data_IF_158486335772
#
_entry.id   IF_158486335772
#
_cell.length_a   1.000
_cell.length_b   1.000
_cell.length_c   1.000
_cell.angle_alpha   90.00
_cell.angle_beta   90.00
_cell.angle_gamma   90.00
#
_symmetry.space_group_name_H-M   'P 1'
#
loop_
_entity.id
_entity.type
_entity.pdbx_description
1 polymer ?
#
# COMPACT_ATOMS: atom_id res chain seq x y z
N UNK A 1 -29.11 -1.68 -15.75
CA UNK A 1 -27.90 -1.16 -15.96
C UNK A 1 -27.39 -1.76 -17.70
N UNK A 2 -27.22 -0.53 -18.51
CA UNK A 2 -26.51 -0.45 -19.59
C UNK A 2 -25.07 -0.73 -19.28
N UNK A 3 -24.40 -1.66 -20.72
CA UNK A 3 -22.87 -2.39 -20.38
C UNK A 3 -22.10 -1.75 -19.86
N UNK A 4 -21.92 0.01 -20.50
CA UNK A 4 -20.84 0.62 -19.86
C UNK A 4 -21.06 1.12 -19.08
N UNK A 5 -22.33 1.40 -18.26
CA UNK A 5 -22.52 1.57 -16.90
C UNK A 5 -21.71 0.42 -15.80
N UNK A 6 -21.72 -0.75 -16.08
CA UNK A 6 -21.18 -2.37 -16.11
C UNK A 6 -19.66 -1.54 -15.54
N UNK A 7 -19.12 -1.73 -16.75
CA UNK A 7 -17.95 -1.67 -17.14
C UNK A 7 -17.02 -0.54 -16.45
N UNK A 8 -17.70 0.78 -16.52
CA UNK A 8 -17.42 2.08 -15.23
C UNK A 8 -17.28 1.42 -14.00
N UNK A 9 -18.44 0.56 -13.53
CA UNK A 9 -18.62 0.08 -12.15
C UNK A 9 -17.05 -0.92 -11.63
N UNK A 10 -16.80 -1.47 -12.53
CA UNK A 10 -16.08 -2.85 -12.34
C UNK A 10 -14.41 -2.19 -12.20
N UNK A 11 -14.44 -0.95 -13.39
CA UNK A 11 -12.90 -0.30 -13.52
C UNK A 11 -12.81 0.47 -12.06
N UNK A 12 -13.76 1.37 -11.29
CA UNK A 12 -13.76 1.62 -10.54
C UNK A 12 -13.37 0.79 -9.12
N UNK A 13 -14.41 -0.17 -9.20
CA UNK A 13 -14.17 -1.06 -8.18
C UNK A 13 -12.33 -1.81 -8.19
N UNK A 14 -12.00 -2.20 -9.21
CA UNK A 14 -10.59 -2.41 -9.60
C UNK A 14 -9.57 -1.69 -9.18
N UNK A 15 -9.61 -0.07 -9.20
CA UNK A 15 -9.09 0.84 -8.53
C UNK A 15 -9.20 0.56 -7.04
N UNK A 16 -10.03 1.05 -6.40
CA UNK A 16 -9.95 1.29 -5.48
C UNK A 16 -9.63 -0.07 -4.55
N UNK A 17 -9.96 -1.34 -5.01
CA UNK A 17 -9.23 -2.67 -4.50
C UNK A 17 -8.00 -2.53 -4.65
N UNK A 18 -7.17 -2.28 -5.89
CA UNK A 18 -5.96 -1.61 -5.97
C UNK A 18 -5.67 -1.09 -4.86
N UNK A 19 -6.30 0.37 -4.01
CA UNK A 19 -5.35 1.14 -3.57
C UNK A 19 -5.52 0.36 -2.16
N UNK A 20 -7.03 -0.07 -1.40
CA UNK A 20 -7.11 -0.85 -0.84
C UNK A 20 -5.92 -1.87 -0.03
N UNK A 21 -5.60 -2.85 -1.28
CA UNK A 21 -4.56 -3.96 -0.81
C UNK A 21 -3.36 -3.45 -0.89
N UNK A 22 -3.11 -2.80 -1.97
CA UNK A 22 -1.60 -1.45 -1.67
C UNK A 22 -1.31 -1.40 -0.16
N UNK A 23 -2.26 -0.22 0.68
CA UNK A 23 -1.95 0.11 1.35
C UNK A 23 -2.07 -0.61 2.67
N UNK A 24 -2.95 -2.02 2.47
CA UNK A 24 -2.73 -3.20 3.30
C UNK A 24 -1.07 -3.47 3.40
N UNK A 25 -0.55 -3.70 2.56
CA UNK A 25 0.66 -4.33 2.00
C UNK A 25 1.55 -3.55 2.55
N UNK A 26 1.41 -2.48 2.44
CA UNK A 26 2.39 -0.84 2.92
C UNK A 26 2.09 -1.21 4.21
N UNK A 27 1.47 -1.63 5.44
CA UNK A 27 1.19 -2.05 6.59
C UNK A 27 2.23 -3.17 6.96
N UNK A 28 2.11 -4.28 6.25
CA UNK A 28 3.18 -5.43 6.36
C UNK A 28 4.52 -4.71 6.30
N UNK A 29 4.86 -4.28 5.15
CA UNK A 29 5.98 -3.87 4.66
C UNK A 29 7.10 -2.59 5.55
N UNK A 30 6.03 -1.45 6.32
CA UNK A 30 6.79 -1.02 7.01
C UNK A 30 6.91 -1.50 8.62
N UNK A 31 6.34 -2.54 8.71
CA UNK A 31 6.58 -3.21 9.96
C UNK A 31 7.38 -4.24 10.22
N UNK A 32 7.01 -4.91 9.22
CA UNK A 32 8.42 -5.26 8.93
C UNK A 32 9.71 -5.13 9.30
N UNK A 33 10.03 -4.43 8.13
CA UNK A 33 10.91 -3.41 8.38
C UNK A 33 11.43 -3.01 9.29
N UNK A 34 10.65 -2.13 10.40
CA UNK A 34 10.80 -1.38 11.96
C UNK A 34 10.89 -2.92 12.95
N UNK A 35 10.58 -3.98 12.64
CA UNK A 35 11.44 -5.31 13.74
C UNK A 35 12.45 -5.75 12.87
N UNK A 36 13.12 -5.01 12.08
CA UNK A 36 14.13 -6.09 11.15
C UNK A 36 13.81 -7.17 10.68
N UNK A 37 12.71 -7.45 10.38
CA UNK A 37 12.59 -8.62 9.43
C UNK A 37 12.92 -8.37 7.62
N UNK A 38 13.95 -8.81 7.30
CA UNK A 38 13.97 -9.01 5.44
C UNK A 38 12.90 -8.92 4.94
N UNK A 39 12.63 -8.00 4.05
CA UNK A 39 11.89 -7.99 2.95
C UNK A 39 12.72 -8.03 2.10
N UNK A 40 11.78 -9.00 1.20
CA UNK A 40 13.33 -9.26 -0.33
C UNK A 40 12.67 -8.60 -0.94
N UNK A 41 11.04 -8.27 -1.53
CA UNK A 41 9.91 -7.21 -3.14
C UNK A 41 9.43 -6.77 -2.44
N UNK A 42 8.97 -5.19 -2.17
CA UNK A 42 7.83 -4.56 -2.57
C UNK A 42 7.28 -4.23 -3.72
N UNK A 43 6.45 -4.94 -4.12
CA UNK A 43 5.61 -4.55 -5.18
C UNK A 43 4.61 -3.81 -5.64
N UNK A 44 4.44 -3.08 -6.69
CA UNK A 44 3.02 -2.89 -7.07
C UNK A 44 2.41 -3.84 -7.72
N UNK A 45 1.17 -4.36 -7.73
CA UNK A 45 0.06 -5.13 -8.30
C UNK A 45 1.37 -6.94 -7.70
N UNK A 46 0.62 -7.84 -8.46
CA UNK A 46 0.84 -8.91 -8.20
C UNK A 46 1.53 -9.66 -9.13
N UNK A 47 2.42 -10.49 -8.50
CA UNK A 47 3.66 -11.64 -9.46
C UNK A 47 3.22 -12.13 -11.18
N UNK A 48 4.20 -12.36 -11.67
CA UNK A 48 5.50 -12.09 -11.86
C UNK A 48 5.66 -10.63 -12.19
N UNK A 49 7.04 -10.49 -11.64
CA UNK A 49 7.61 -8.95 -11.49
C UNK A 49 7.58 -8.48 -13.05
N UNK A 50 6.92 -7.50 -13.64
CA UNK A 50 7.06 -7.04 -15.48
C UNK A 50 8.61 -6.21 -15.14
N UNK A 51 8.77 -5.18 -14.01
CA UNK A 51 10.14 -4.12 -14.04
C UNK A 51 10.44 -3.99 -12.70
N UNK A 52 11.89 -3.85 -12.60
CA UNK A 52 12.63 -3.66 -11.16
C UNK A 52 12.72 -2.30 -11.26
N UNK A 53 11.71 -1.08 -10.60
CA UNK A 53 11.90 0.10 -10.33
C UNK A 53 12.89 0.18 -9.56
N UNK A 54 13.35 0.18 -8.71
CA UNK A 54 14.28 0.12 -8.10
C UNK A 54 14.63 -0.75 -6.91
N UNK A 55 16.43 -0.89 -6.23
CA UNK A 55 16.63 -1.52 -5.32
C UNK A 55 17.38 -0.77 -4.50
N UNK A 56 16.95 -1.01 -2.55
CA UNK A 56 17.94 -0.35 -1.36
C UNK A 56 19.06 -0.40 -1.60
N UNK A 57 20.17 -0.39 -1.02
CA UNK A 57 21.37 -0.61 -0.64
C UNK A 57 21.60 -1.76 0.13
N UNK A 58 21.82 -2.89 0.22
CA UNK A 58 22.06 -3.88 1.10
C UNK A 58 23.34 -3.71 1.57
N UNK A 59 23.32 -4.38 2.79
CA UNK A 59 25.07 -4.80 3.69
C UNK A 59 25.22 -6.40 3.53
N UNK A 60 26.67 -6.67 3.89
CA UNK A 60 26.62 -7.55 4.72
C UNK A 60 28.15 -7.75 5.33
N UNK A 61 28.28 -8.90 6.40
CA UNK A 61 29.13 -8.73 7.31
C UNK A 61 29.52 -9.93 7.14
N UNK A 62 31.26 -10.06 6.87
CA UNK A 62 32.17 -9.94 6.76
C UNK A 62 33.21 -9.89 7.38
N UNK A 63 33.59 -11.01 8.49
CA UNK A 63 34.90 -10.59 9.65
C UNK A 63 34.73 -9.78 10.72
N UNK A 64 33.63 -9.69 11.05
CA UNK A 64 32.89 -8.52 11.62
C UNK A 64 32.47 -7.20 11.59
N UNK A 65 33.01 -6.90 10.09
CA UNK A 65 33.16 -5.76 9.50
C UNK A 65 31.61 -5.75 8.68
N UNK A 66 30.75 -4.16 8.42
CA UNK A 66 29.66 -4.77 7.62
C UNK A 66 30.10 -3.60 6.32
N UNK A 67 30.23 -3.97 5.44
CA UNK A 67 30.58 -3.81 3.83
C UNK A 67 28.94 -3.11 3.39
N UNK A 68 29.03 -2.83 2.60
CA UNK A 68 27.97 -1.79 1.99
C UNK A 68 27.52 -2.52 0.65
N UNK A 69 26.35 -3.17 0.45
CA UNK A 69 26.05 -3.67 -0.91
C UNK A 69 25.35 -2.64 -1.96
N UNK A 70 26.27 -2.07 -3.39
CA UNK A 70 26.14 -1.15 -3.73
C UNK A 70 24.62 -1.48 -4.60
N UNK A 71 23.34 -0.23 -4.86
CA UNK A 71 22.27 -0.55 -5.22
C UNK A 71 22.06 -1.23 -6.51
N UNK A 72 23.16 -1.13 -7.41
CA UNK A 72 23.20 -1.89 -8.65
C UNK A 72 24.42 -3.06 -8.72
N UNK A 73 24.70 -3.49 -7.82
CA UNK A 73 25.50 -4.79 -7.52
C UNK A 73 24.41 -6.24 -7.39
N UNK A 74 24.63 -6.94 -8.37
CA UNK A 74 24.08 -8.40 -8.36
C UNK A 74 24.80 -9.23 -7.73
N UNK A 75 24.66 -9.74 -6.30
CA UNK A 75 25.02 -10.93 -5.93
C UNK A 75 24.74 -12.08 -7.14
N UNK A 76 26.10 -12.58 -6.93
CA UNK A 76 26.33 -14.00 -7.89
C UNK A 76 25.37 -14.78 -6.45
N UNK A 77 24.92 -16.25 -7.41
CA UNK A 77 23.94 -17.35 -7.06
C UNK A 77 24.87 -17.89 -6.04
N UNK A 78 24.51 -18.49 -5.19
CA UNK A 78 25.61 -19.30 -3.29
C UNK A 78 25.90 -18.22 -2.73
N UNK A 79 25.48 -16.80 -2.74
CA UNK A 79 26.56 -16.07 -1.70
C UNK A 79 24.73 -15.72 -0.60
N UNK A 80 25.15 -16.24 0.09
CA UNK A 80 24.14 -16.55 1.51
C UNK A 80 24.55 -16.43 3.29
N UNK A 81 24.06 -15.74 3.89
CA UNK A 81 24.47 -16.55 5.24
C UNK A 81 24.83 -17.41 5.72
N UNK A 82 26.33 -17.77 5.65
CA UNK A 82 26.95 -19.00 6.42
C UNK A 82 27.77 -19.40 5.27
N UNK A 83 27.78 -19.00 3.92
CA UNK A 83 28.72 -19.22 2.59
C UNK A 83 29.99 -18.73 3.06
N UNK A 84 30.94 -18.83 3.04
CA UNK A 84 32.85 -18.97 2.63
C UNK A 84 32.91 -18.35 1.22
N UNK A 85 33.01 -16.40 1.49
CA UNK A 85 33.43 -16.12 0.31
C UNK A 85 35.01 -15.62 0.04
N UNK A 86 34.53 -15.15 -1.28
CA UNK A 86 36.02 -14.02 -1.61
C UNK A 86 35.41 -12.76 -1.68
N UNK A 87 36.20 -11.69 -1.50
CA UNK A 87 35.39 -10.55 -1.80
C UNK A 87 37.17 -9.60 -1.90
N UNK A 88 36.40 -8.24 -2.57
CA UNK A 88 37.34 -6.64 -2.43
C UNK A 88 36.20 -5.65 -2.55
N UNK A 89 36.90 -5.21 -1.49
CA UNK A 89 35.94 -3.41 -1.42
C UNK A 89 36.61 -2.36 -2.14
N UNK A 90 35.56 -1.83 -2.16
CA UNK A 90 36.41 -0.14 -2.09
C UNK A 90 36.28 1.01 -1.22
N UNK A 91 36.65 2.01 -0.54
CA UNK A 91 36.01 2.91 0.10
C UNK A 91 35.72 4.10 -1.11
N UNK A 92 33.91 4.34 -0.61
CA UNK A 92 33.46 5.11 -1.27
C UNK A 92 33.24 5.94 0.20
N UNK A 93 32.91 7.19 -0.12
CA UNK A 93 32.56 8.60 1.09
C UNK A 93 32.76 7.85 2.11
N UNK A 94 34.05 7.40 2.78
CA UNK A 94 34.31 6.86 3.88
C UNK A 94 33.69 5.73 4.39
N UNK A 95 32.96 5.21 3.40
CA UNK A 95 32.35 3.38 3.39
C UNK A 95 33.04 2.62 2.66
N UNK A 96 33.42 1.71 3.71
CA UNK A 96 33.56 0.33 2.88
C UNK A 96 32.59 -0.37 1.96
N UNK A 97 32.81 -0.56 1.22
CA UNK A 97 31.31 -1.25 -0.42
C UNK A 97 31.91 -2.05 -1.01
N UNK A 98 31.47 -3.35 -1.57
CA UNK A 98 31.75 -4.48 -2.35
C UNK A 98 31.77 -3.73 -3.24
N UNK A 99 32.95 -4.20 -4.18
CA UNK A 99 33.32 -4.04 -5.22
C UNK A 99 33.62 -5.37 -6.08
N UNK A 100 33.63 -6.25 -5.53
CA UNK A 100 33.68 -8.05 -5.94
C UNK A 100 33.19 -8.93 -4.72
N UNK A 101 32.51 -10.04 -5.05
CA UNK A 101 32.44 -11.45 -4.00
C UNK A 101 31.99 -12.62 -5.08
N UNK A 102 32.65 -13.57 -4.60
CA UNK A 102 32.85 -14.69 -5.40
C UNK A 102 32.65 -16.10 -4.16
N UNK A 103 31.31 -16.94 -4.21
CA UNK A 103 31.53 -17.98 -3.23
C UNK A 103 32.64 -19.06 -3.77
N UNK A 104 32.71 -19.29 -2.56
CA UNK A 104 34.09 -20.44 -2.18
C UNK A 104 33.38 -22.19 -2.35
N UNK A 105 34.00 -22.69 -2.94
CA UNK A 105 33.70 -24.30 -2.69
C UNK A 105 34.01 -24.89 -1.32
N UNK A 106 33.77 -25.94 -0.81
CA UNK A 106 34.41 -26.32 0.47
C UNK A 106 35.78 -27.32 0.58
N UNK A 107 36.21 -27.57 -0.60
CA UNK A 107 37.60 -28.02 -1.00
C UNK A 107 38.30 -26.69 -0.60
N UNK A 108 38.12 -25.28 -0.88
CA UNK A 108 38.72 -24.20 -1.21
C UNK A 108 38.93 -23.51 0.42
N UNK A 109 38.07 -23.95 1.10
CA UNK A 109 37.62 -22.95 2.33
C UNK A 109 39.26 -22.64 3.07
N UNK A 110 40.30 -23.27 3.00
CA UNK A 110 41.29 -23.37 3.80
C UNK A 110 42.31 -22.02 2.98
N UNK A 111 41.89 -21.65 1.92
CA UNK A 111 42.40 -20.42 1.16
C UNK A 111 42.78 -19.20 1.96
N UNK A 112 43.36 -18.61 2.03
CA UNK A 112 43.95 -17.18 3.27
C UNK A 112 42.85 -15.91 3.41
N UNK A 113 42.17 -15.89 1.53
CA UNK A 113 41.40 -14.88 1.70
C UNK A 113 39.73 -15.40 1.64
N UNK A 114 39.54 -16.47 1.91
CA UNK A 114 38.45 -16.91 1.96
C UNK A 114 37.45 -16.41 3.84
N UNK A 115 36.39 -16.13 3.67
CA UNK A 115 35.91 -15.46 5.02
C UNK A 115 34.59 -15.93 4.79
N UNK A 116 33.56 -15.96 6.25
CA UNK A 116 32.29 -16.65 6.02
C UNK A 116 31.46 -15.11 5.94
N UNK A 117 30.37 -15.49 5.80
CA UNK A 117 29.55 -14.40 5.29
C UNK A 117 28.59 -14.76 6.85
N UNK A 118 28.73 -13.65 7.56
CA UNK A 118 28.06 -13.92 8.85
C UNK A 118 26.04 -13.41 9.23
N UNK A 119 26.01 -12.29 8.44
CA UNK A 119 24.93 -11.61 7.79
C UNK A 119 24.95 -10.94 6.45
N UNK A 120 23.52 -11.58 5.65
CA UNK A 120 23.38 -10.62 4.53
C UNK A 120 21.91 -10.27 4.22
N UNK A 121 21.95 -8.78 4.14
CA UNK A 121 20.66 -7.80 3.84
C UNK A 121 21.15 -7.47 2.03
N UNK A 122 20.58 -8.21 1.62
CA UNK A 122 20.57 -8.16 -0.16
C UNK A 122 20.23 -6.37 -0.47
N UNK A 123 19.22 -5.85 0.88
CA UNK A 123 18.17 -4.58 -0.14
C UNK A 123 17.14 -4.99 -0.84
N UNK A 124 16.11 -4.52 -0.46
CA UNK A 124 14.59 -4.31 -0.71
C UNK A 124 14.22 -4.37 -2.40
N UNK A 125 13.65 -5.14 -3.45
CA UNK A 125 13.74 -4.81 -4.30
C UNK A 125 11.92 -4.08 -4.39
N UNK A 126 12.24 -2.74 -5.01
CA UNK A 126 10.48 -2.28 -5.58
C UNK A 126 10.56 -2.67 -6.98
N UNK A 127 9.18 -2.60 -7.00
CA UNK A 127 8.93 -3.24 -8.53
C UNK A 127 7.68 -3.22 -9.05
N UNK A 128 7.22 -2.97 -10.54
CA UNK A 128 5.96 -3.31 -11.29
C UNK A 128 5.94 -4.72 -11.34
N UNK A 129 4.80 -5.53 -11.15
CA UNK A 129 4.29 -6.34 -11.28
C UNK A 129 2.95 -6.53 -12.36
N UNK A 130 3.01 -7.52 -12.99
CA UNK A 130 2.30 -7.45 -14.24
C UNK A 130 0.79 -7.42 -14.57
N UNK A 131 0.44 -7.92 -13.28
CA UNK A 131 -0.62 -7.67 -12.47
C UNK A 131 -1.18 -5.99 -12.35
N UNK A 132 -1.78 -5.63 -12.48
CA UNK A 132 -1.77 -4.24 -11.64
C UNK A 132 -2.87 -3.66 -10.73
N UNK A 133 -3.22 -5.24 -10.23
CA UNK A 133 -4.10 -5.03 -8.45
C UNK A 133 -3.07 -5.44 -7.83
N UNK A 134 -3.63 -4.27 -6.59
CA UNK A 134 -3.11 -4.18 -5.44
C UNK A 134 -1.72 -4.09 -5.31
N UNK A 135 -1.22 -4.56 -4.05
CA UNK A 135 0.83 -4.22 -3.67
C UNK A 135 1.06 -5.65 -3.40
N UNK A 136 2.25 -6.02 -3.13
CA UNK A 136 2.88 -7.60 -2.90
C UNK A 136 4.21 -7.54 -1.92
N UNK A 137 4.38 -8.12 -0.95
CA UNK A 137 5.14 -7.87 0.17
C UNK A 137 5.89 -9.13 0.21
N UNK A 138 7.27 -8.98 -0.40
CA UNK A 138 8.12 -10.63 -0.21
C UNK A 138 8.43 -10.97 0.83
N UNK A 139 8.21 -11.41 1.94
CA UNK A 139 9.15 -11.66 3.06
C UNK A 139 10.10 -12.63 3.22
N UNK A 140 11.30 -12.73 3.67
CA UNK A 140 12.14 -13.71 3.99
C UNK A 140 11.30 -14.81 4.82
N UNK A 141 11.51 -16.00 4.65
CA UNK A 141 11.50 -17.48 5.74
C UNK A 141 10.18 -17.25 6.27
N UNK A 142 9.21 -16.67 5.69
CA UNK A 142 7.79 -16.88 6.15
C UNK A 142 7.34 -18.05 7.17
N UNK A 143 8.02 -19.44 6.35
CA UNK A 143 8.05 -21.00 6.97
C UNK A 143 9.45 -21.43 7.66
N UNK A 144 10.25 -20.60 7.03
CA UNK A 144 11.63 -20.69 7.54
C UNK A 144 12.36 -20.27 8.88
N UNK A 145 12.90 -20.45 10.04
CA UNK A 145 13.59 -20.10 10.85
C UNK A 145 15.07 -19.88 10.62
N UNK A 146 15.56 -20.60 9.71
CA UNK A 146 17.21 -20.87 9.33
C UNK A 146 17.68 -18.99 9.50
N UNK A 147 17.48 -18.22 8.57
CA UNK A 147 17.59 -16.78 8.86
C UNK A 147 17.38 -15.94 10.15
N UNK A 148 18.00 -15.56 11.10
CA UNK A 148 17.58 -14.70 12.41
C UNK A 148 16.59 -13.28 11.89
N UNK A 149 16.47 -13.42 10.83
CA UNK A 149 16.07 -12.19 10.15
C UNK A 149 14.77 -12.18 9.36
N UNK A 150 14.35 -13.58 9.35
CA UNK A 150 13.38 -14.23 8.56
C UNK A 150 11.86 -14.05 9.27
N UNK A 151 10.94 -13.93 9.05
CA UNK A 151 9.71 -13.85 9.44
C UNK A 151 9.52 -14.73 10.55
N UNK A 152 9.44 -16.01 10.13
CA UNK A 152 9.29 -16.90 11.12
C UNK A 152 10.28 -17.22 12.43
N UNK A 153 11.17 -16.64 11.98
CA UNK A 153 12.25 -16.41 13.28
C UNK A 153 12.04 -15.37 14.10
N UNK A 154 11.26 -14.91 13.68
CA UNK A 154 10.80 -13.78 14.52
C UNK A 154 9.83 -13.79 16.28
N UNK A 155 9.85 -13.58 17.33
CA UNK A 155 8.87 -13.43 18.55
C UNK A 155 7.08 -13.84 17.97
N UNK A 156 6.51 -14.73 17.90
CA UNK A 156 5.37 -14.31 18.40
C UNK A 156 4.70 -13.17 17.97
N UNK A 157 4.96 -12.51 18.87
CA UNK A 157 4.28 -11.03 18.86
C UNK A 157 4.10 -10.30 18.08
N UNK A 158 5.72 -10.30 17.60
CA UNK A 158 6.33 -9.50 16.05
C UNK A 158 5.48 -10.08 14.83
N UNK A 159 5.00 -11.07 14.89
CA UNK A 159 4.55 -11.67 13.56
C UNK A 159 3.23 -11.15 13.99
N UNK A 160 2.41 -11.72 14.97
CA UNK A 160 1.12 -11.12 14.74
C UNK A 160 1.06 -9.57 14.63
N UNK A 161 1.64 -9.08 15.79
CA UNK A 161 1.96 -7.67 15.05
C UNK A 161 2.04 -7.04 13.44
N UNK A 162 3.04 -7.74 12.77
CA UNK A 162 3.31 -7.44 11.30
C UNK A 162 1.85 -7.92 10.57
N UNK A 163 1.40 -9.40 10.86
CA UNK A 163 0.16 -9.85 10.19
C UNK A 163 -1.01 -8.71 10.49
N UNK A 164 -1.67 -8.09 11.66
CA UNK A 164 -2.34 -7.40 12.04
C UNK A 164 -1.84 -6.12 11.28
N UNK A 165 -1.22 -5.59 11.16
CA UNK A 165 -0.34 -4.18 10.61
C UNK A 165 -1.17 -4.10 9.21
N UNK A 166 -1.39 -4.70 8.30
CA UNK A 166 -2.22 -4.81 6.80
C UNK A 166 -3.60 -4.16 7.00
N UNK A 167 -3.89 -5.03 7.89
CA UNK A 167 -5.56 -4.89 8.43
C UNK A 167 -5.38 -2.79 8.70
N UNK A 168 -4.95 -3.30 10.00
CA UNK A 168 -4.13 -1.57 10.54
C UNK A 168 -4.28 -0.74 9.68
N UNK A 169 -3.77 -0.33 8.51
CA UNK A 169 -3.42 0.22 7.90
C UNK A 169 -4.76 0.86 6.63
N UNK A 170 -5.79 -0.31 6.59
CA UNK A 170 -6.37 -0.03 6.01
C UNK A 170 -7.97 0.74 7.31
N UNK A 171 -7.46 0.10 8.23
CA UNK A 171 -8.44 0.92 9.22
C UNK A 171 -8.18 2.36 9.01
N UNK A 172 -7.13 2.67 9.06
CA UNK A 172 -6.21 3.90 9.13
C UNK A 172 -6.22 5.39 7.75
N UNK A 173 -6.77 4.14 6.71
CA UNK A 173 -7.07 5.13 5.33
C UNK A 173 -8.14 4.95 5.82
N UNK A 174 -9.53 4.41 6.26
CA UNK A 174 -10.92 4.61 6.30
C UNK A 174 -11.24 5.78 6.91
N UNK A 175 -10.44 5.88 8.07
CA UNK A 175 -10.88 7.12 8.93
C UNK A 175 -10.22 8.39 8.28
N UNK A 176 -9.06 8.30 7.20
CA UNK A 176 -8.33 9.53 6.18
C UNK A 176 -9.84 10.19 5.24
N UNK A 177 -10.41 8.88 4.63
CA UNK A 177 -10.99 9.04 4.06
C UNK A 177 -12.74 9.24 3.92
N UNK A 178 -12.84 8.90 5.26
CA UNK A 178 -14.11 9.13 5.73
C UNK A 178 -14.44 10.62 6.25
N UNK A 179 -13.40 10.77 6.91
CA UNK A 179 -12.75 12.03 7.40
C UNK A 179 -13.10 13.71 6.61
N UNK A 180 -12.17 13.11 5.06
CA UNK A 180 -12.23 13.83 3.74
C UNK A 180 -13.76 14.09 3.44
N UNK A 181 -14.48 12.86 3.17
CA UNK A 181 -15.76 12.95 2.44
C UNK A 181 -16.78 13.64 3.74
N UNK A 182 -16.60 13.58 4.79
CA UNK A 182 -17.71 14.05 5.81
C UNK A 182 -16.91 15.72 6.43
N UNK A 183 -16.10 16.17 5.67
CA UNK A 183 -15.13 17.86 5.53
C UNK A 183 -15.41 18.43 4.04
N UNK A 184 -15.43 17.38 3.19
CA UNK A 184 -15.55 17.99 1.69
C UNK A 184 -16.98 18.72 1.82
N UNK A 185 -16.56 19.85 0.96
CA UNK A 185 -17.60 20.76 0.60
C UNK A 185 -19.09 20.46 -0.01
N UNK A 186 -19.94 19.91 0.54
CA UNK A 186 -21.02 19.22 -0.29
C UNK A 186 -22.05 20.67 -1.00
N UNK A 187 -21.82 20.03 -2.25
CA UNK A 187 -22.65 21.19 -3.26
C UNK A 187 -24.18 20.47 -2.62
N UNK A 188 -25.02 21.18 -1.69
CA UNK A 188 -26.46 20.47 -1.61
C UNK A 188 -27.20 21.26 -2.93
N UNK A 189 -27.60 19.98 -4.07
CA UNK A 189 -28.66 20.36 -5.12
C UNK A 189 -29.57 20.71 -4.13
N UNK A 190 -30.04 21.60 -4.43
CA UNK A 190 -31.16 22.01 -4.01
C UNK A 190 -31.95 21.57 -4.87
N UNK A 191 -33.15 20.99 -3.71
CA UNK A 191 -34.09 19.67 -4.33
C UNK A 191 -35.49 20.64 -4.63
N UNK A 192 -35.57 21.70 -5.93
CA UNK A 192 -36.40 22.81 -5.13
C UNK A 192 -37.69 22.30 -5.21
N UNK A 193 -38.63 22.55 -4.30
CA UNK A 193 -39.95 21.58 -4.29
C UNK A 193 -40.98 22.50 -4.99
N UNK A 194 -41.06 21.69 -6.43
CA UNK A 194 -42.13 21.84 -7.46
C UNK A 194 -43.57 21.06 -7.11
N UNK A 195 -44.27 22.01 -7.46
CA UNK A 195 -45.77 22.15 -7.03
C UNK A 195 -45.75 20.98 -8.66
N UNK A 196 -46.22 19.35 -8.27
CA UNK A 196 -46.89 18.49 -9.22
C UNK A 196 -48.15 18.80 -9.59
N UNK A 197 -49.17 19.28 -9.01
CA UNK A 197 -50.51 18.77 -9.25
C UNK A 197 -51.34 19.98 -8.22
N UNK A 198 -52.20 20.62 -8.26
CA UNK A 198 -53.12 21.23 -7.52
C UNK A 198 -54.47 20.43 -8.05
N UNK A 199 -55.30 20.51 -6.88
CA UNK A 199 -57.06 19.84 -7.02
C UNK A 199 -57.99 21.35 -7.42
N UNK A 200 -58.21 21.07 -8.18
CA UNK A 200 -59.48 21.59 -8.66
C UNK A 200 -60.44 22.01 -7.44
N UNK A 201 -60.91 23.64 -7.61
CA UNK A 201 -62.14 24.05 -6.34
C UNK A 201 -60.99 24.36 -5.12
N UNK A 202 -59.71 24.07 -5.04
CA UNK A 202 -58.75 24.05 -4.02
C UNK A 202 -58.42 25.40 -3.07
N UNK A 203 -57.94 26.02 -2.58
CA UNK A 203 -57.55 26.81 -1.60
C UNK A 203 -56.05 27.45 -2.38
N UNK A 204 -55.49 26.30 -2.63
CA UNK A 204 -54.40 26.66 -3.65
C UNK A 204 -54.52 27.01 -4.56
N UNK A 205 -55.78 26.46 -5.40
CA UNK A 205 -55.99 26.81 -6.83
C UNK A 205 -56.68 28.09 -7.28
N UNK A 206 -57.28 28.75 -5.99
CA UNK A 206 -57.94 30.18 -5.74
C UNK A 206 -56.92 31.14 -5.31
N UNK A 207 -55.75 30.76 -4.80
CA UNK A 207 -54.46 31.18 -4.57
C UNK A 207 -53.57 31.17 -5.86
N UNK A 208 -53.73 30.45 -6.81
CA UNK A 208 -53.07 31.19 -7.80
C UNK A 208 -52.12 29.73 -8.12
N UNK A 209 -51.57 29.03 -7.29
CA UNK A 209 -50.68 28.24 -7.65
C UNK A 209 -50.95 27.24 -9.04
N UNK A 210 -49.90 27.17 -9.40
CA UNK A 210 -50.09 25.66 -10.74
C UNK A 210 -48.90 24.94 -10.95
N UNK A 211 -49.18 23.63 -11.90
CA UNK A 211 -48.46 22.94 -11.45
C UNK A 211 -46.97 23.13 -12.16
N UNK A 212 -46.10 22.76 -12.08
CA UNK A 212 -44.38 23.49 -11.92
C UNK A 212 -44.07 24.53 -11.38
N UNK A 213 -44.84 25.15 -10.64
CA UNK A 213 -44.18 26.34 -10.08
C UNK A 213 -43.27 25.89 -8.74
N UNK A 214 -41.97 26.62 -8.34
CA UNK A 214 -41.14 26.36 -7.71
C UNK A 214 -41.08 27.10 -6.63
N UNK A 215 -41.59 25.95 -5.17
CA UNK A 215 -41.76 26.28 -3.41
C UNK A 215 -40.38 27.13 -3.10
N UNK A 216 -40.25 28.73 -3.27
CA UNK A 216 -39.28 29.18 -2.52
C UNK A 216 -38.96 29.26 -1.18
N UNK A 217 -40.45 29.71 -0.98
CA UNK A 217 -40.62 30.24 0.86
C UNK A 217 -42.04 29.42 1.24
N UNK A 218 -41.99 29.24 3.04
CA UNK A 218 -43.09 29.29 3.63
C UNK A 218 -43.07 30.00 4.65
N UNK A 219 -44.25 30.99 4.88
CA UNK A 219 -44.08 31.91 5.85
C UNK A 219 -43.03 32.94 6.21
N UNK A 220 -42.18 33.49 5.34
CA UNK A 220 -40.95 34.13 4.50
C UNK A 220 -40.14 33.62 5.45
N UNK A 221 -39.93 32.21 5.93
CA UNK A 221 -38.88 30.93 5.94
C UNK A 221 -38.30 30.20 4.28
N UNK A 222 -37.14 30.23 3.90
CA UNK A 222 -36.68 29.65 3.26
C UNK A 222 -36.47 28.79 3.13
N UNK A 223 -36.97 27.38 1.68
CA UNK A 223 -37.13 26.17 2.00
C UNK A 223 -36.18 25.19 0.80
N UNK A 224 -34.97 24.60 1.49
CA UNK A 224 -34.39 23.47 0.45
C UNK A 224 -34.47 23.14 0.34
N UNK A 225 -35.37 22.29 0.54
CA UNK A 225 -36.17 20.85 0.02
C UNK A 225 -37.60 20.78 1.00
N UNK A 226 -37.87 19.24 0.36
CA UNK A 226 -39.32 18.85 1.09
C UNK A 226 -39.29 18.64 2.60
N UNK A 227 -38.30 17.94 2.87
CA UNK A 227 -38.38 18.60 4.45
C UNK A 227 -38.54 19.43 5.18
N UNK A 228 -38.10 20.96 4.88
CA UNK A 228 -38.09 21.52 5.18
C UNK A 228 -39.53 22.55 5.00
N UNK A 229 -40.17 21.93 3.99
CA UNK A 229 -41.59 22.53 3.95
C UNK A 229 -42.43 21.64 4.77
N UNK A 230 -42.47 19.92 5.21
CA UNK A 230 -43.01 19.54 6.20
C UNK A 230 -43.08 19.86 7.36
N UNK A 231 -41.73 20.50 8.42
CA UNK A 231 -41.46 21.03 9.60
C UNK A 231 -42.25 22.48 9.70
N UNK A 232 -42.06 23.35 8.88
CA UNK A 232 -43.33 24.03 8.89
C UNK A 232 -44.56 24.47 8.99
N UNK A 233 -45.43 23.59 8.16
CA UNK A 233 -46.96 23.55 8.39
C UNK A 233 -47.05 22.42 8.88
#
# INVERSE_FOLDING_TARGET
MDIANIAITIFYFLIVLGVLVLVHELGHYVLAKRFGVRVEEFGIGYPPRAVQLWKERGWIQIQGKQIVIPRRFKLPPGVLSGAWVTYRTRVDQGREVLAAIEPVEPAQRGMAAASQVQALEPGTIYSLNWLPLGGFVRMTGEENPSDPRSFAAQRPLVRALILVAGAGMNVVLAIVLFTLIATAPQVKTIEVVTIEAVAANSPAESAGIRPGDQLLTIDGQPIENRQDAQRII
#
